data_IF_369520938475
#
_entry.id   IF_369520938475
#
_cell.length_a   1.000
_cell.length_b   1.000
_cell.length_c   1.000
_cell.angle_alpha   90.00
_cell.angle_beta   90.00
_cell.angle_gamma   90.00
#
_symmetry.space_group_name_H-M   'P 1'
#
loop_
_entity.id
_entity.type
_entity.pdbx_description
1 polymer ?
#
# COMPACT_ATOMS: atom_id res chain seq x y z
N UNK A 1 -12.39 38.16 -35.07
CA UNK A 1 -11.08 38.86 -34.82
C UNK A 1 -9.41 38.87 -35.56
N UNK A 2 -9.58 39.84 -36.67
CA UNK A 2 -8.52 39.99 -37.22
C UNK A 2 -7.19 40.65 -36.37
N UNK A 3 -5.74 40.15 -36.79
CA UNK A 3 -4.84 40.38 -36.18
C UNK A 3 -4.71 41.18 -37.85
N UNK A 4 -4.17 42.12 -37.83
CA UNK A 4 -3.38 42.69 -39.23
C UNK A 4 -1.63 42.72 -38.53
N UNK A 5 -1.46 42.37 -40.32
CA UNK A 5 0.14 42.73 -39.77
C UNK A 5 0.88 43.81 -40.08
N UNK A 6 2.05 44.43 -39.30
CA UNK A 6 2.32 46.03 -39.48
C UNK A 6 3.56 45.54 -40.21
N UNK A 7 3.75 46.43 -41.40
CA UNK A 7 5.13 46.39 -42.27
C UNK A 7 6.23 46.26 -41.07
N UNK A 8 7.28 46.40 -42.35
CA UNK A 8 8.92 46.59 -41.86
C UNK A 8 9.34 47.53 -42.54
N UNK A 9 9.79 48.56 -41.38
CA UNK A 9 11.37 49.99 -41.66
C UNK A 9 12.29 49.52 -41.82
N UNK A 10 12.64 49.37 -43.14
CA UNK A 10 14.33 49.39 -43.05
C UNK A 10 14.76 50.74 -42.71
N UNK A 11 15.72 50.42 -41.66
CA UNK A 11 17.10 52.06 -41.31
C UNK A 11 18.38 51.50 -40.89
N UNK A 12 18.92 52.80 -41.97
CA UNK A 12 20.22 52.46 -42.21
C UNK A 12 21.36 52.15 -41.47
N UNK A 13 22.54 51.78 -41.95
CA UNK A 13 23.78 51.62 -40.76
C UNK A 13 24.56 52.93 -40.53
N UNK A 14 25.35 52.53 -38.95
CA UNK A 14 25.85 53.80 -38.97
C UNK A 14 26.70 53.51 -37.61
N UNK A 15 27.88 53.82 -37.22
CA UNK A 15 29.16 53.41 -37.71
C UNK A 15 30.20 52.64 -36.24
N UNK A 16 30.95 51.96 -36.45
CA UNK A 16 31.63 50.97 -35.14
C UNK A 16 32.74 52.06 -34.84
N UNK A 17 32.44 52.06 -33.37
CA UNK A 17 33.50 52.55 -32.53
C UNK A 17 33.18 53.55 -31.50
N UNK A 18 33.18 53.04 -30.25
CA UNK A 18 33.84 53.42 -28.54
C UNK A 18 33.90 52.50 -27.66
N UNK A 19 34.73 51.97 -27.03
CA UNK A 19 34.59 50.87 -25.69
C UNK A 19 34.57 51.88 -24.54
N UNK A 20 33.42 51.77 -23.97
CA UNK A 20 32.93 52.25 -22.99
C UNK A 20 34.07 51.44 -21.63
N UNK A 21 34.65 52.52 -20.49
CA UNK A 21 35.20 51.85 -19.41
C UNK A 21 34.74 50.73 -18.47
N UNK A 22 35.16 50.03 -18.23
CA UNK A 22 34.31 49.05 -17.45
C UNK A 22 33.40 49.35 -15.92
N UNK A 23 32.22 48.63 -15.83
CA UNK A 23 31.50 48.97 -14.84
C UNK A 23 32.45 47.52 -13.78
N UNK A 24 33.03 48.35 -12.64
CA UNK A 24 33.61 46.80 -11.51
C UNK A 24 32.21 46.63 -11.06
N UNK A 25 31.54 45.43 -11.23
CA UNK A 25 30.61 44.85 -11.06
C UNK A 25 31.17 44.19 -9.74
N UNK A 26 30.86 44.78 -8.20
CA UNK A 26 30.93 44.54 -6.93
C UNK A 26 29.69 43.62 -7.01
N UNK A 27 30.44 42.20 -6.34
CA UNK A 27 29.94 41.46 -5.97
C UNK A 27 29.08 41.12 -4.82
N UNK A 28 27.42 40.80 -4.94
CA UNK A 28 26.79 41.17 -4.08
C UNK A 28 26.92 40.00 -3.21
N UNK A 29 26.95 40.03 -1.53
CA UNK A 29 27.45 38.79 -0.93
C UNK A 29 26.63 37.94 -1.11
N UNK A 30 26.56 36.64 -1.40
CA UNK A 30 25.88 35.42 -1.36
C UNK A 30 25.33 35.02 0.01
N UNK A 31 24.06 35.52 0.06
CA UNK A 31 23.59 34.85 1.57
C UNK A 31 23.43 33.22 1.27
N UNK A 32 24.36 32.97 1.71
CA UNK A 32 24.18 31.37 2.08
C UNK A 32 23.11 31.10 3.18
N UNK A 33 22.07 30.24 2.47
CA UNK A 33 20.56 30.74 3.07
C UNK A 33 21.24 28.76 4.00
N UNK A 34 21.61 29.06 4.91
CA UNK A 34 22.26 27.73 5.27
C UNK A 34 21.37 26.80 5.48
N UNK A 35 21.46 25.79 4.47
CA UNK A 35 20.47 24.66 4.10
C UNK A 35 20.20 24.65 5.55
N UNK A 36 18.33 24.51 5.65
CA UNK A 36 17.33 23.78 6.75
C UNK A 36 17.50 22.33 6.29
N UNK A 37 18.19 21.59 7.44
CA UNK A 37 18.32 20.15 7.82
C UNK A 37 16.86 19.58 7.22
N UNK A 38 17.50 18.75 5.86
CA UNK A 38 16.29 18.05 5.59
C UNK A 38 15.48 17.02 5.75
N UNK A 39 14.45 17.55 6.19
CA UNK A 39 13.39 16.50 6.97
C UNK A 39 12.75 15.31 6.33
N UNK A 40 13.02 14.25 6.71
CA UNK A 40 12.82 12.72 6.27
C UNK A 40 12.15 12.58 7.31
N UNK A 41 11.07 11.24 6.54
CA UNK A 41 10.56 10.47 7.76
C UNK A 41 11.22 9.05 7.86
N UNK A 42 11.65 8.98 9.11
CA UNK A 42 12.26 7.71 9.68
C UNK A 42 10.93 6.84 10.62
N UNK A 43 11.25 5.54 10.73
CA UNK A 43 10.53 4.55 11.07
C UNK A 43 11.27 4.49 12.72
N UNK A 44 10.01 5.24 13.27
CA UNK A 44 10.10 5.04 14.93
C UNK A 44 9.47 3.75 15.87
N UNK A 45 8.74 3.07 14.94
CA UNK A 45 8.08 1.56 15.44
C UNK A 45 8.10 1.23 14.41
N UNK A 46 7.70 -0.12 13.95
CA UNK A 46 6.93 -1.51 13.41
C UNK A 46 6.94 -2.38 13.98
N UNK A 47 5.30 -2.84 14.11
CA UNK A 47 4.92 -4.21 14.32
C UNK A 47 3.77 -5.17 13.80
N UNK A 48 3.80 -6.21 13.76
CA UNK A 48 2.90 -6.99 13.45
C UNK A 48 2.38 -7.84 14.25
N UNK A 49 0.96 -8.06 14.02
CA UNK A 49 -0.15 -8.58 14.86
C UNK A 49 -0.45 -9.80 13.98
N UNK A 50 -0.34 -11.30 14.60
CA UNK A 50 -0.75 -12.41 14.02
C UNK A 50 -1.71 -13.29 14.98
N UNK A 51 -2.73 -13.63 14.28
CA UNK A 51 -4.17 -14.09 14.79
C UNK A 51 -3.52 -15.47 15.49
N UNK A 52 -4.41 -15.89 16.82
CA UNK A 52 -3.69 -17.16 17.44
C UNK A 52 -4.23 -18.69 16.40
N UNK A 53 -5.26 -18.90 15.44
CA UNK A 53 -6.00 -19.34 14.92
C UNK A 53 -4.89 -19.88 13.98
N UNK A 54 -4.12 -21.35 13.81
CA UNK A 54 -3.54 -21.92 13.15
C UNK A 54 -4.29 -22.58 12.30
N UNK A 55 -3.81 -22.91 10.75
CA UNK A 55 -4.63 -23.65 9.65
C UNK A 55 -3.36 -23.85 9.03
N UNK A 56 -3.07 -25.42 9.26
CA UNK A 56 -1.74 -26.43 8.36
C UNK A 56 -2.72 -26.38 6.84
N UNK A 57 -1.66 -26.47 6.26
CA UNK A 57 -1.61 -27.07 4.66
C UNK A 57 -2.72 -28.38 4.82
N UNK A 58 -2.44 -29.37 5.59
CA UNK A 58 -3.14 -30.49 5.52
C UNK A 58 -4.48 -30.00 6.09
N UNK A 59 -4.93 -29.41 6.86
CA UNK A 59 -5.95 -28.54 7.20
C UNK A 59 -7.01 -27.96 5.67
N UNK A 60 -6.10 -27.32 5.13
CA UNK A 60 -6.43 -26.19 3.55
C UNK A 60 -6.86 -27.76 2.83
N UNK A 61 -6.23 -28.96 2.85
CA UNK A 61 -6.30 -29.72 1.84
C UNK A 61 -7.26 -30.63 2.12
N UNK A 62 -7.53 -30.81 3.78
CA UNK A 62 -9.10 -31.39 4.25
C UNK A 62 -10.11 -30.32 4.13
N UNK A 63 -10.45 -29.17 3.98
CA UNK A 63 -11.23 -28.45 3.83
C UNK A 63 -11.69 -28.52 2.11
N UNK A 64 -10.71 -28.56 1.45
CA UNK A 64 -11.16 -28.58 -0.23
C UNK A 64 -12.09 -29.92 -0.18
N UNK A 65 -11.28 -31.06 -0.04
CA UNK A 65 -11.53 -32.55 0.05
C UNK A 65 -13.01 -32.34 0.39
N UNK A 66 -13.49 -31.81 1.62
CA UNK A 66 -14.67 -31.47 2.68
C UNK A 66 -15.95 -30.96 1.64
N UNK A 67 -15.63 -29.77 1.57
CA UNK A 67 -16.20 -28.36 0.45
C UNK A 67 -16.46 -29.29 -0.99
N UNK A 68 -15.65 -29.91 -1.53
CA UNK A 68 -15.80 -30.30 -3.09
C UNK A 68 -16.56 -31.96 -3.04
N UNK A 69 -16.47 -32.47 -1.87
CA UNK A 69 -17.32 -33.85 -2.29
C UNK A 69 -18.84 -34.46 -3.55
N UNK A 70 -18.85 -33.32 -3.40
CA UNK A 70 -20.00 -33.22 -4.36
C UNK A 70 -19.58 -33.36 -5.74
N UNK A 71 -18.51 -33.36 -6.06
CA UNK A 71 -17.65 -32.90 -7.07
C UNK A 71 -16.74 -34.06 -7.52
N UNK A 72 -16.98 -35.06 -6.07
CA UNK A 72 -15.80 -36.00 -6.38
C UNK A 72 -14.35 -35.61 -6.50
N UNK A 73 -14.65 -34.33 -6.19
CA UNK A 73 -12.54 -34.04 -6.18
C UNK A 73 -12.21 -34.12 -5.28
N UNK A 74 -10.53 -34.23 -4.98
CA UNK A 74 -10.18 -34.38 -3.58
C UNK A 74 -8.60 -34.05 -3.95
N UNK A 75 -7.96 -33.07 -3.48
CA UNK A 75 -5.95 -32.84 -3.76
C UNK A 75 -6.16 -33.86 -3.26
N UNK A 76 -4.62 -33.79 -3.84
CA UNK A 76 -3.09 -34.69 -3.96
C UNK A 76 -2.74 -34.43 -2.47
N UNK A 77 -2.35 -35.19 -1.49
CA UNK A 77 -2.05 -34.90 -0.19
C UNK A 77 -0.57 -34.42 -0.33
N UNK A 78 -0.26 -33.24 0.58
CA UNK A 78 0.50 -32.79 0.52
C UNK A 78 1.22 -31.64 -0.60
N UNK A 79 0.13 -31.78 -1.62
CA UNK A 79 0.54 -30.54 -2.91
C UNK A 79 0.32 -29.21 -2.68
N UNK A 80 -0.03 -28.59 -1.38
CA UNK A 80 -0.35 -27.55 -1.00
C UNK A 80 1.35 -26.71 -0.35
N UNK A 81 1.69 -28.03 0.71
CA UNK A 81 2.93 -27.09 0.88
C UNK A 81 4.10 -27.56 -0.19
N UNK A 82 3.95 -28.65 -0.62
CA UNK A 82 4.85 -29.13 -1.99
C UNK A 82 4.92 -27.88 -2.57
N UNK A 83 4.33 -27.56 -3.01
CA UNK A 83 3.73 -26.53 -4.61
C UNK A 83 3.99 -25.07 -4.49
N UNK A 84 4.09 -24.53 -2.96
CA UNK A 84 3.83 -23.21 -2.36
C UNK A 84 4.97 -23.03 -1.63
N UNK A 85 5.90 -24.26 -0.64
CA UNK A 85 6.50 -24.01 0.60
C UNK A 85 5.66 -23.57 1.99
N UNK A 86 4.56 -23.14 1.92
CA UNK A 86 3.27 -23.02 3.05
C UNK A 86 3.25 -24.23 3.80
N UNK A 87 3.45 -23.70 4.99
CA UNK A 87 3.42 -25.39 5.88
C UNK A 87 2.00 -24.88 6.72
N UNK A 88 1.84 -23.55 7.65
CA UNK A 88 0.31 -23.36 7.71
C UNK A 88 0.48 -21.42 7.74
N UNK A 89 -0.63 -21.18 8.08
CA UNK A 89 -0.96 -19.70 7.88
C UNK A 89 -1.55 -19.52 9.59
N UNK A 90 -2.40 -18.36 9.65
CA UNK A 90 -3.04 -17.42 10.51
C UNK A 90 -4.25 -16.77 9.88
N UNK A 91 -5.37 -17.58 10.67
CA UNK A 91 -6.62 -17.25 10.48
C UNK A 91 -7.32 -15.97 11.65
N UNK A 92 -7.87 -14.68 11.43
CA UNK A 92 -8.72 -14.23 11.88
C UNK A 92 -9.72 -15.13 12.86
N UNK A 93 -9.64 -14.85 14.04
CA UNK A 93 -11.09 -14.62 14.74
C UNK A 93 -12.63 -14.33 14.21
N UNK A 94 -13.69 -15.01 13.71
CA UNK A 94 -14.65 -14.63 13.00
C UNK A 94 -15.45 -13.14 13.80
N UNK A 95 -14.89 -12.80 14.93
CA UNK A 95 -15.41 -11.69 15.15
C UNK A 95 -14.16 -10.15 15.22
N UNK A 96 -13.39 -10.79 14.73
CA UNK A 96 -11.65 -9.37 14.22
C UNK A 96 -12.20 -9.05 12.70
N UNK A 97 -12.21 -7.89 12.34
CA UNK A 97 -11.74 -7.32 11.05
C UNK A 97 -11.06 -6.97 10.77
N UNK A 98 -10.60 -6.81 9.50
CA UNK A 98 -9.09 -6.12 9.34
C UNK A 98 -8.55 -4.48 9.95
N UNK A 99 -9.70 -4.02 10.73
CA UNK A 99 -9.62 -2.81 11.28
C UNK A 99 -8.91 -3.42 12.42
N UNK A 100 -9.62 -4.42 13.01
CA UNK A 100 -8.63 -5.03 14.36
C UNK A 100 -7.53 -5.80 14.41
N UNK A 101 -7.43 -6.26 13.31
CA UNK A 101 -5.87 -6.53 13.25
C UNK A 101 -5.01 -5.56 12.75
N UNK A 102 -5.61 -4.50 12.36
CA UNK A 102 -4.55 -3.44 11.93
C UNK A 102 -4.42 -2.23 13.73
N UNK A 103 -5.63 -2.51 14.36
CA UNK A 103 -5.73 -1.68 15.85
C UNK A 103 -4.46 -2.18 16.60
N UNK A 104 -4.22 -3.77 16.49
CA UNK A 104 -3.24 -4.58 17.56
C UNK A 104 -1.78 -4.06 17.67
N UNK A 105 -1.82 -4.38 15.44
CA UNK A 105 -0.62 -3.87 15.32
C UNK A 105 0.22 -2.59 14.82
N UNK A 106 -0.81 -1.81 15.19
CA UNK A 106 -0.61 -0.31 15.57
C UNK A 106 -0.53 0.02 17.02
N UNK A 107 -0.55 -0.48 17.84
CA UNK A 107 -0.92 -0.40 19.53
C UNK A 107 0.85 -0.82 19.58
N UNK A 108 1.17 -2.03 19.29
CA UNK A 108 2.65 -2.09 19.07
C UNK A 108 3.70 -1.57 18.78
N UNK A 109 3.38 -0.86 17.51
CA UNK A 109 4.22 -0.26 16.56
C UNK A 109 4.16 1.26 17.16
N UNK A 110 3.20 1.96 18.06
CA UNK A 110 3.13 2.81 18.96
C UNK A 110 3.69 2.78 20.34
N UNK A 111 3.86 1.37 20.72
CA UNK A 111 4.41 1.41 22.41
C UNK A 111 6.27 1.47 22.01
N UNK A 112 6.74 0.69 20.49
CA UNK A 112 8.04 1.05 20.04
C UNK A 112 8.30 2.25 19.94
N UNK A 113 7.23 2.78 19.03
CA UNK A 113 7.86 4.30 19.09
C UNK A 113 7.89 5.06 20.14
N UNK A 114 7.30 4.97 21.07
CA UNK A 114 6.97 5.48 22.55
C UNK A 114 6.02 6.61 22.97
N UNK A 115 4.72 6.61 21.83
CA UNK A 115 3.50 7.48 21.88
C UNK A 115 2.74 6.71 21.81
N UNK A 116 1.22 7.63 21.74
CA UNK A 116 0.22 7.27 22.03
C UNK A 116 -0.50 7.74 20.61
N UNK A 117 -2.08 7.23 20.48
CA UNK A 117 -2.95 7.30 19.27
C UNK A 117 -3.19 8.88 19.28
N UNK A 118 -2.86 9.98 20.22
CA UNK A 118 -3.63 11.31 20.77
C UNK A 118 -1.88 11.81 20.13
N UNK A 119 -0.86 11.08 19.74
CA UNK A 119 0.03 12.04 19.30
C UNK A 119 0.46 12.08 17.36
N UNK A 120 -0.53 11.22 17.09
CA UNK A 120 -0.28 11.15 15.36
C UNK A 120 -1.28 12.13 15.08
N UNK A 121 -0.69 12.73 13.66
CA UNK A 121 -1.32 13.40 12.81
C UNK A 121 -2.12 13.44 12.09
N UNK A 122 -1.77 11.80 11.44
CA UNK A 122 -2.09 11.36 10.47
C UNK A 122 -2.37 9.67 10.61
N UNK A 123 -3.81 9.18 10.20
CA UNK A 123 -3.22 7.75 9.82
C UNK A 123 -3.92 7.23 8.81
N UNK A 124 -3.04 6.39 7.68
CA UNK A 124 -3.17 5.91 6.57
C UNK A 124 -3.39 4.24 6.67
N UNK A 125 -4.18 4.10 6.07
CA UNK A 125 -5.13 2.27 6.20
C UNK A 125 -4.34 2.34 4.92
N UNK A 126 -3.79 1.31 4.85
CA UNK A 126 -2.45 0.81 3.67
C UNK A 126 -3.15 -0.77 3.16
N UNK A 127 -4.39 -1.38 2.71
CA UNK A 127 -4.52 -2.60 2.68
C UNK A 127 -5.44 -2.78 1.52
N UNK A 128 -5.50 -3.97 1.13
CA UNK A 128 -6.50 -4.55 -0.20
C UNK A 128 -7.34 -5.14 0.76
N UNK A 129 -7.59 -5.61 1.86
CA UNK A 129 -8.70 -5.95 2.48
C UNK A 129 -9.48 -4.67 3.25
N UNK A 130 -10.28 -4.63 3.37
CA UNK A 130 -11.46 -3.08 4.08
C UNK A 130 -12.66 -4.34 4.87
N UNK A 131 -12.88 -3.27 5.66
CA UNK A 131 -14.43 -3.49 6.59
C UNK A 131 -15.82 -3.39 6.02
N UNK A 132 -15.52 -2.01 5.01
CA UNK A 132 -16.60 -1.80 4.31
C UNK A 132 -16.47 -1.31 3.01
N UNK A 133 -17.26 -0.49 2.03
CA UNK A 133 -17.37 0.18 1.17
C UNK A 133 -17.03 1.38 1.39
N UNK A 134 -17.69 2.10 2.51
CA UNK A 134 -17.71 3.37 2.44
C UNK A 134 -17.98 3.65 4.10
N UNK A 135 -17.59 4.47 4.49
CA UNK A 135 -16.60 5.43 4.83
C UNK A 135 -15.00 4.41 4.88
N UNK A 136 -13.91 4.95 5.12
CA UNK A 136 -12.44 4.44 4.71
C UNK A 136 -12.45 4.10 6.62
N UNK A 137 -11.74 2.11 6.06
CA UNK A 137 -11.52 1.82 7.35
C UNK A 137 -11.42 2.23 8.28
N UNK A 138 -9.91 3.72 7.70
CA UNK A 138 -9.19 4.34 8.82
C UNK A 138 -9.96 4.95 9.66
N UNK A 139 -11.19 5.46 9.30
CA UNK A 139 -12.22 5.75 10.00
C UNK A 139 -12.22 5.08 11.61
N UNK A 140 -12.44 3.92 11.18
CA UNK A 140 -12.89 2.89 12.11
C UNK A 140 -12.02 2.68 12.93
N UNK A 141 -10.32 2.40 12.47
CA UNK A 141 -9.21 2.19 13.14
C UNK A 141 -9.17 3.34 14.25
N UNK A 142 -9.36 4.75 13.44
CA UNK A 142 -9.11 5.81 14.32
C UNK A 142 -9.92 5.78 15.73
N UNK A 143 -11.00 5.72 15.41
CA UNK A 143 -12.12 5.73 16.29
C UNK A 143 -11.64 4.60 17.47
N UNK A 144 -11.06 2.97 17.00
CA UNK A 144 -10.66 2.18 18.12
C UNK A 144 -9.56 2.78 18.98
N UNK A 145 -8.40 3.47 18.33
CA UNK A 145 -7.63 3.67 18.93
C UNK A 145 -7.77 5.34 19.11
N UNK A 146 -8.81 5.63 19.91
CA UNK A 146 -8.98 6.83 20.54
C UNK A 146 -8.68 8.28 19.87
N UNK A 147 -7.80 8.21 18.48
CA UNK A 147 -7.14 9.20 17.99
C UNK A 147 -8.07 10.40 17.09
N UNK A 148 -7.21 11.85 16.81
CA UNK A 148 -8.55 12.87 16.89
C UNK A 148 -7.55 12.97 15.19
N UNK A 149 -6.49 12.51 14.21
CA UNK A 149 -5.37 12.55 13.45
C UNK A 149 -6.75 12.69 12.48
N UNK A 150 -5.89 13.08 11.32
CA UNK A 150 -6.71 13.18 9.57
C UNK A 150 -6.27 11.67 9.25
N UNK A 151 -7.35 11.55 8.87
CA UNK A 151 -7.15 9.78 8.24
C UNK A 151 -8.19 9.57 6.72
N UNK A 152 -6.99 8.74 5.80
CA UNK A 152 -7.80 8.20 4.47
C UNK A 152 -7.13 6.77 4.70
N UNK A 153 -7.97 6.20 2.95
CA UNK A 153 -7.13 4.59 2.68
C UNK A 153 -6.31 4.89 1.71
N UNK A 154 -5.23 3.74 1.75
CA UNK A 154 -4.71 3.86 0.28
C UNK A 154 -4.28 2.68 -0.29
N UNK A 155 -5.52 2.19 -1.30
CA UNK A 155 -5.48 0.68 -1.62
C UNK A 155 -4.69 0.77 -3.34
N UNK A 156 -3.80 -0.36 -3.19
CA UNK A 156 -2.53 -0.80 -4.34
C UNK A 156 -2.83 -2.52 -4.32
N UNK A 157 -3.33 -3.46 -3.45
CA UNK A 157 -3.08 -4.60 -3.76
C UNK A 157 -2.23 -4.78 -2.34
N UNK A 158 -1.66 -5.81 -2.41
CA UNK A 158 -0.19 -6.25 -1.61
C UNK A 158 0.68 -5.00 -1.68
N UNK A 159 0.86 -3.88 -2.57
CA UNK A 159 1.82 -2.96 -2.46
C UNK A 159 0.99 -1.50 -1.69
N UNK A 160 -0.41 -2.45 -0.82
CA UNK A 160 -0.22 -1.01 -0.42
C UNK A 160 0.23 -0.41 0.83
N UNK A 161 0.78 -0.78 1.03
CA UNK A 161 1.34 -1.31 2.76
C UNK A 161 2.68 0.21 2.07
N UNK A 162 3.85 -0.37 1.08
CA UNK A 162 4.84 0.97 0.82
C UNK A 162 3.98 1.47 0.07
N UNK A 163 2.86 1.77 -0.84
CA UNK A 163 2.83 2.98 -1.18
C UNK A 163 1.82 3.98 0.04
N UNK A 164 1.54 3.25 1.22
CA UNK A 164 1.18 4.25 2.20
C UNK A 164 2.49 4.87 3.08
N UNK A 165 3.54 4.39 3.13
CA UNK A 165 5.01 4.75 3.39
C UNK A 165 5.50 5.66 2.37
N UNK A 166 5.16 5.72 1.47
CA UNK A 166 5.59 6.39 0.54
C UNK A 166 5.41 7.77 0.12
N UNK A 167 3.32 7.76 0.37
CA UNK A 167 2.60 8.99 0.89
C UNK A 167 3.17 9.76 2.14
N UNK A 168 3.07 8.45 3.15
CA UNK A 168 3.87 9.18 4.48
C UNK A 168 4.68 9.72 4.17
N UNK A 169 6.43 9.54 4.01
CA UNK A 169 7.28 10.28 3.35
C UNK A 169 7.16 11.43 2.70
N UNK A 170 6.20 11.78 1.72
CA UNK A 170 6.35 12.51 0.87
C UNK A 170 5.32 13.70 1.90
N UNK A 171 4.47 13.43 2.56
CA UNK A 171 3.80 14.40 3.32
C UNK A 171 4.55 14.67 4.72
N UNK A 172 4.92 14.03 4.88
CA UNK A 172 6.00 14.66 6.60
C UNK A 172 7.43 15.55 5.44
N UNK A 173 7.94 15.05 4.44
CA UNK A 173 9.01 15.56 4.11
C UNK A 173 8.32 17.45 3.59
N UNK A 174 6.96 17.36 3.04
CA UNK A 174 6.47 19.04 2.42
C UNK A 174 6.20 19.56 3.69
N UNK A 175 6.15 18.96 5.31
CA UNK A 175 6.15 19.82 6.50
C UNK A 175 4.52 19.46 6.78
N UNK A 176 3.53 18.55 5.73
CA UNK A 176 2.23 18.89 6.80
C UNK A 176 2.09 17.96 7.84
N UNK A 177 2.41 16.89 7.61
CA UNK A 177 2.70 16.01 9.25
C UNK A 177 3.98 15.50 9.86
N UNK A 178 4.07 15.56 11.10
CA UNK A 178 5.11 15.31 11.90
C UNK A 178 5.29 13.78 12.16
N UNK A 179 4.09 12.91 12.92
CA UNK A 179 4.09 11.47 12.67
C UNK A 179 2.36 10.94 12.22
N UNK A 180 3.14 10.37 11.61
CA UNK A 180 2.24 9.33 10.51
C UNK A 180 2.23 7.63 11.13
N UNK A 181 0.73 7.63 11.18
CA UNK A 181 0.62 5.85 11.42
C UNK A 181 0.27 5.49 9.98
N UNK A 182 0.74 4.46 9.00
CA UNK A 182 0.89 3.51 8.13
C UNK A 182 0.02 2.18 8.41
N UNK A 183 -0.70 1.46 8.31
CA UNK A 183 -1.35 0.34 8.70
C UNK A 183 -2.08 -0.57 8.35
N UNK A 184 -2.01 -2.09 8.22
CA UNK A 184 -2.98 -2.68 7.43
C UNK A 184 -3.37 -3.92 8.02
N UNK A 185 -4.64 -4.45 8.08
CA UNK A 185 -5.21 -5.36 8.42
C UNK A 185 -5.63 -6.41 7.02
N UNK A 186 -4.84 -7.24 6.85
CA UNK A 186 -5.30 -8.13 5.75
C UNK A 186 -6.02 -9.36 5.95
N UNK A 187 -6.84 -9.72 5.70
CA UNK A 187 -7.67 -10.52 5.62
C UNK A 187 -8.34 -11.50 4.23
N UNK A 188 -7.44 -12.16 3.35
CA UNK A 188 -7.37 -12.83 2.42
C UNK A 188 -7.99 -14.33 2.73
N UNK A 189 -7.69 -14.56 3.65
CA UNK A 189 -8.93 -15.78 3.90
C UNK A 189 -9.72 -16.10 3.33
N UNK A 190 -11.12 -14.46 3.60
CA UNK A 190 -12.36 -14.65 3.37
C UNK A 190 -11.96 -14.89 1.47
N UNK A 191 -10.96 -14.49 1.05
CA UNK A 191 -11.86 -15.05 -0.23
C UNK A 191 -10.84 -16.15 -1.29
N UNK A 192 -10.80 -17.55 -0.52
CA UNK A 192 -10.14 -18.72 -0.38
C UNK A 192 -11.10 -19.23 -0.81
N UNK A 193 -11.29 -20.25 -2.22
CA UNK A 193 -11.98 -21.06 -2.59
C UNK A 193 -11.74 -22.71 -2.50
N UNK A 194 -13.21 -22.91 -1.62
CA UNK A 194 -13.11 -24.47 -0.97
C UNK A 194 -13.56 -25.36 -1.45
N UNK A 195 -14.75 -25.01 -2.21
CA UNK A 195 -15.12 -25.55 -3.14
C UNK A 195 -14.73 -26.06 -4.53
N UNK A 196 -14.44 -26.88 -5.31
CA UNK A 196 -13.60 -27.24 -6.26
C UNK A 196 -14.07 -28.03 -7.22
N UNK A 197 -14.83 -27.94 -8.30
CA UNK A 197 -15.13 -28.96 -9.08
C UNK A 197 -13.98 -29.39 -10.11
N UNK A 198 -13.32 -29.25 -10.30
CA UNK A 198 -11.99 -29.66 -11.55
C UNK A 198 -10.91 -29.12 -10.86
N UNK A 199 -9.65 -29.92 -11.41
CA UNK A 199 -8.19 -29.13 -11.55
C UNK A 199 -7.99 -28.14 -12.23
N UNK A 200 -8.81 -27.46 -12.87
CA UNK A 200 -8.24 -26.53 -13.57
C UNK A 200 -9.02 -25.31 -13.47
N UNK A 201 -10.10 -25.51 -12.40
CA UNK A 201 -10.80 -24.27 -11.23
C UNK A 201 -9.33 -24.19 -10.03
N UNK A 202 -8.98 -25.83 -10.03
CA UNK A 202 -7.55 -25.31 -8.54
C UNK A 202 -6.93 -24.58 -8.74
N UNK A 203 -6.68 -25.17 -10.04
CA UNK A 203 -5.14 -24.05 -10.53
C UNK A 203 -5.28 -22.73 -10.61
N UNK A 204 -6.67 -22.22 -10.93
CA UNK A 204 -6.62 -21.04 -11.14
C UNK A 204 -7.01 -20.28 -9.39
N UNK A 205 -7.36 -21.28 -8.52
CA UNK A 205 -7.69 -20.99 -7.01
C UNK A 205 -6.41 -21.08 -6.16
N UNK A 206 -5.25 -21.56 -6.80
CA UNK A 206 -4.13 -22.21 -6.05
C UNK A 206 -3.58 -21.35 -5.23
N UNK A 207 -3.02 -20.02 -5.60
CA UNK A 207 -2.39 -18.88 -5.24
C UNK A 207 -3.46 -18.37 -3.63
N UNK A 208 -4.90 -19.07 -3.31
CA UNK A 208 -5.36 -18.11 -2.68
C UNK A 208 -5.27 -19.60 -1.71
N UNK A 209 -4.79 -20.42 -1.84
CA UNK A 209 -4.14 -21.33 -0.64
C UNK A 209 -2.85 -21.33 0.19
N UNK A 210 -2.31 -20.27 -0.55
CA UNK A 210 -1.11 -19.21 0.18
C UNK A 210 -1.80 -18.25 1.37
N UNK A 211 -2.72 -17.97 1.39
CA UNK A 211 -3.65 -16.86 2.08
C UNK A 211 -3.42 -17.28 3.30
N UNK A 212 -3.19 -15.62 4.51
CA UNK A 212 -2.92 -15.92 5.87
C UNK A 212 -3.41 -14.43 6.13
N UNK A 213 -4.13 -14.47 7.60
CA UNK A 213 -4.59 -13.06 8.12
C UNK A 213 -3.77 -12.37 9.08
N UNK A 214 -3.30 -11.50 8.69
CA UNK A 214 -2.49 -10.31 9.55
C UNK A 214 -2.59 -9.28 9.80
N UNK A 215 -2.29 -8.62 11.25
CA UNK A 215 -2.12 -7.16 11.00
C UNK A 215 -0.55 -6.65 11.07
N UNK A 216 -0.13 -5.28 10.53
CA UNK A 216 1.20 -4.64 10.52
C UNK A 216 0.74 -3.19 10.80
N UNK A 217 1.83 -2.39 11.23
CA UNK A 217 2.06 -1.07 11.45
C UNK A 217 3.14 -0.35 11.62
N UNK A 218 3.70 0.93 10.86
CA UNK A 218 4.49 1.82 10.76
C UNK A 218 4.16 3.07 11.35
N UNK A 219 4.90 3.62 12.28
CA UNK A 219 5.09 4.85 13.08
C UNK A 219 6.22 5.22 12.09
N UNK A 220 6.11 6.74 11.21
CA UNK A 220 6.90 7.40 10.53
C UNK A 220 6.82 8.81 11.19
N UNK A 221 8.19 9.25 11.67
CA UNK A 221 8.20 10.55 12.24
C UNK A 221 8.93 11.46 11.64
N UNK A 222 8.86 12.42 11.49
CA UNK A 222 10.01 13.46 11.19
C UNK A 222 11.08 13.80 11.99
N UNK A 223 12.32 13.80 11.11
CA UNK A 223 13.38 13.62 11.29
C UNK A 223 14.41 15.01 10.61
N UNK A 224 15.38 15.50 10.56
CA UNK A 224 16.27 16.21 10.55
C UNK A 224 17.69 15.74 11.21
N UNK A 225 17.29 14.90 11.71
CA UNK A 225 19.43 14.21 12.29
C UNK A 225 19.94 13.72 10.97
N UNK A 226 19.04 13.78 9.81
CA UNK A 226 19.69 12.87 8.58
C UNK A 226 19.08 11.21 8.22
N UNK A 227 18.59 10.91 9.61
CA UNK A 227 17.82 9.36 9.91
C UNK A 227 16.74 9.31 8.55
N UNK A 228 16.56 8.75 8.05
CA UNK A 228 15.09 8.11 7.51
C UNK A 228 15.36 7.52 6.31
N UNK A 229 14.28 7.88 5.63
CA UNK A 229 13.78 7.13 3.99
C UNK A 229 15.02 7.35 2.90
N UNK A 230 16.02 7.08 2.52
CA UNK A 230 16.78 7.65 1.50
C UNK A 230 16.31 7.31 -0.38
N UNK A 231 15.89 6.06 -0.33
CA UNK A 231 15.53 6.09 -1.62
C UNK A 231 14.47 5.66 -1.49
N UNK A 232 13.18 5.25 -2.31
CA UNK A 232 12.23 4.18 -2.85
C UNK A 232 12.01 4.78 -4.43
N UNK A 233 11.46 3.35 -4.76
CA UNK A 233 11.30 3.34 -6.48
C UNK A 233 10.64 2.64 -6.52
N UNK A 234 9.02 2.99 -7.36
CA UNK A 234 8.34 2.05 -7.43
C UNK A 234 7.80 1.94 -9.38
N UNK A 235 7.37 0.51 -9.87
CA UNK A 235 7.05 0.73 -11.08
C UNK A 235 5.92 0.09 -11.18
N UNK A 236 4.74 0.07 -11.91
CA UNK A 236 4.00 -0.50 -12.00
C UNK A 236 3.97 -1.15 -13.80
N UNK A 237 3.23 -2.47 -14.03
CA UNK A 237 3.26 -3.43 -15.40
C UNK A 237 1.66 -3.67 -15.60
N UNK A 238 0.98 -2.03 -15.58
CA UNK A 238 -0.54 -2.25 -15.79
C UNK A 238 -0.97 -3.31 -16.85
N UNK A 239 -0.35 -3.74 -17.61
CA UNK A 239 -1.17 -4.52 -18.47
C UNK A 239 -1.36 -6.11 -18.23
N UNK A 240 -0.59 -6.29 -17.19
CA UNK A 240 -0.86 -7.69 -16.46
C UNK A 240 -2.06 -7.38 -15.57
N UNK A 241 -3.01 -6.64 -14.96
CA UNK A 241 -3.72 -6.29 -14.65
C UNK A 241 -4.78 -7.66 -14.31
N UNK A 242 -5.11 -8.14 -15.22
CA UNK A 242 -6.05 -9.21 -15.04
C UNK A 242 -5.58 -10.68 -14.37
N UNK A 243 -4.48 -10.73 -14.44
CA UNK A 243 -3.72 -11.85 -13.90
C UNK A 243 -4.09 -12.58 -12.64
N UNK A 244 -4.21 -11.38 -11.74
CA UNK A 244 -4.30 -11.92 -10.39
C UNK A 244 -5.50 -10.64 -9.85
N UNK A 245 -6.69 -11.54 -9.87
CA UNK A 245 -7.82 -10.51 -9.21
C UNK A 245 -8.89 -11.06 -8.30
N UNK A 246 -8.95 -10.50 -7.54
CA UNK A 246 -11.06 -10.56 -6.87
C UNK A 246 -11.71 -9.74 -7.27
N UNK A 247 -12.86 -10.27 -7.83
CA UNK A 247 -13.16 -8.87 -8.77
C UNK A 247 -14.96 -9.09 -8.27
N UNK A 248 -15.06 -9.06 -7.31
CA UNK A 248 -16.21 -8.63 -6.68
C UNK A 248 -16.06 -7.12 -5.57
N UNK A 249 -16.95 -6.93 -5.11
CA UNK A 249 -16.75 -5.61 -4.33
C UNK A 249 -16.55 -4.19 -5.17
N UNK A 250 -16.58 -3.82 -6.43
CA UNK A 250 -16.64 -2.61 -7.16
C UNK A 250 -17.58 -2.90 -8.38
N UNK A 251 -17.78 -1.85 -9.31
CA UNK A 251 -18.83 -1.81 -10.03
C UNK A 251 -18.94 -2.81 -10.99
N UNK A 252 -17.95 -3.25 -11.66
CA UNK A 252 -17.85 -5.01 -12.67
C UNK A 252 -18.76 -5.57 -11.88
N UNK A 253 -18.13 -6.26 -10.70
CA UNK A 253 -19.05 -7.33 -9.79
C UNK A 253 -19.76 -6.60 -8.52
N UNK A 254 -20.86 -5.66 -8.29
CA UNK A 254 -21.54 -5.69 -7.16
C UNK A 254 -21.71 -6.20 -6.49
N UNK A 255 -22.72 -7.77 -6.96
CA UNK A 255 -23.23 -8.68 -6.29
C UNK A 255 -22.79 -10.06 -6.53
N UNK A 256 -22.34 -10.34 -7.31
CA UNK A 256 -21.84 -11.63 -8.00
C UNK A 256 -20.84 -12.16 -6.75
N UNK A 257 -21.03 -13.70 -6.20
CA UNK A 257 -21.07 -14.64 -5.66
C UNK A 257 -19.58 -15.07 -6.03
N UNK A 258 -19.56 -15.47 -7.12
CA UNK A 258 -18.66 -16.28 -7.60
C UNK A 258 -17.21 -15.66 -8.05
N UNK A 259 -17.32 -13.92 -8.28
CA UNK A 259 -16.08 -13.19 -8.28
C UNK A 259 -15.93 -12.71 -7.02
N UNK A 260 -16.01 -13.18 -5.73
CA UNK A 260 -15.43 -13.31 -4.17
C UNK A 260 -14.40 -14.08 -3.93
N UNK A 261 -14.05 -14.91 -4.70
CA UNK A 261 -13.23 -15.99 -5.10
C UNK A 261 -11.97 -15.61 -5.36
N UNK A 262 -10.76 -15.50 -5.23
CA UNK A 262 -9.08 -14.89 -5.83
C UNK A 262 -8.86 -15.97 -6.65
N UNK A 263 -8.48 -15.35 -7.76
CA UNK A 263 -8.10 -16.02 -8.74
C UNK A 263 -7.28 -15.68 -9.73
N UNK A 264 -5.85 -16.32 -9.56
CA UNK A 264 -4.17 -16.19 -10.39
C UNK A 264 -3.98 -16.90 -10.86
N UNK A 265 -3.22 -16.17 -11.90
CA UNK A 265 -2.47 -17.46 -13.05
C UNK A 265 -0.99 -16.86 -13.52
N UNK A 266 -0.58 -17.64 -12.49
CA UNK A 266 1.31 -17.33 -12.18
C UNK A 266 2.36 -17.33 -13.75
N UNK A 267 1.52 -18.78 -14.93
CA UNK A 267 2.00 -18.54 -15.98
C UNK A 267 2.24 -17.89 -16.76
N UNK A 268 0.91 -16.95 -16.94
CA UNK A 268 0.70 -15.95 -17.53
C UNK A 268 1.71 -14.63 -17.56
N UNK A 269 2.38 -14.46 -16.41
CA UNK A 269 3.56 -13.83 -15.76
C UNK A 269 4.94 -13.73 -16.38
N UNK A 270 5.21 -14.53 -17.11
CA UNK A 270 6.59 -15.38 -17.99
C UNK A 270 6.42 -14.52 -18.94
N UNK A 271 6.17 -13.64 -19.58
CA UNK A 271 6.11 -12.80 -20.77
C UNK A 271 5.74 -11.40 -20.58
#
# INVERSE_FOLDING_TARGET
>A
MGWQTREVEQMTATPRGARRPGLVRQSRPVITRRARPQVRAAIAGVASYLPEQVLTSADVEQRIAEASRAHGFEPAPGIVEKLTGVRERRIKHPDDDASDLAVRAAERAMEQAGITAKDLDLIIFASSSQDLIEPATSHIVSMKLGSKAMVFDVKNACNSFMNGMQVADSLIRAGQYRRVLVCTGECPSLAVRWEIRDWEQMKQAFAGYTFGDAGSAMVLEARSDGTGIRYADFVAASHNWEICTLRTGGSMHPRDLEATYFAGDGNSLRD
#
